data_IF_856820516791
#
_entry.id   IF_856820516791
#
_cell.length_a   1.000
_cell.length_b   1.000
_cell.length_c   1.000
_cell.angle_alpha   90.00
_cell.angle_beta   90.00
_cell.angle_gamma   90.00
#
_symmetry.space_group_name_H-M   'P 1'
#
loop_
_entity.id
_entity.type
_entity.pdbx_description
1 polymer ?
#
# COMPACT_ATOMS: atom_id res chain seq x y z
N UNK A 1 -7.96 -10.53 -2.75
CA UNK A 1 -7.17 -11.57 -1.72
C UNK A 1 -8.51 -12.55 -0.90
N UNK A 2 -9.40 -12.59 -1.04
CA UNK A 2 -10.04 -13.39 -0.38
C UNK A 2 -11.33 -14.30 -1.08
N UNK A 3 -10.47 -14.40 -2.19
CA UNK A 3 -10.93 -15.79 -3.38
C UNK A 3 -9.96 -16.90 -2.88
N UNK A 4 -10.92 -18.09 -2.73
CA UNK A 4 -10.50 -19.35 -1.85
C UNK A 4 -8.79 -19.98 -2.95
N UNK A 5 -9.21 -19.80 -4.19
CA UNK A 5 -8.08 -19.33 -5.17
C UNK A 5 -6.58 -19.07 -4.44
N UNK A 6 -6.91 -17.39 -4.11
CA UNK A 6 -5.54 -16.42 -3.77
C UNK A 6 -5.40 -17.25 -2.36
N UNK A 7 -6.25 -17.05 -1.28
CA UNK A 7 -6.11 -17.90 0.09
C UNK A 7 -5.49 -19.10 0.11
N UNK A 8 -5.49 -20.20 -1.15
CA UNK A 8 -4.82 -21.20 -1.04
C UNK A 8 -3.15 -21.10 -1.35
N UNK A 9 -2.89 -20.14 -2.24
CA UNK A 9 -1.92 -19.77 -2.81
C UNK A 9 -0.99 -19.22 -1.63
N UNK A 10 -1.55 -17.94 -0.91
CA UNK A 10 -0.65 -17.66 -0.14
C UNK A 10 -0.32 -18.36 1.00
N UNK A 11 -1.01 -19.30 1.52
CA UNK A 11 -1.31 -19.97 1.87
C UNK A 11 0.32 -21.31 1.80
N UNK A 12 0.24 -21.90 0.49
CA UNK A 12 1.38 -22.71 0.21
C UNK A 12 2.37 -21.76 0.05
N UNK A 13 2.30 -20.51 -0.51
CA UNK A 13 3.66 -19.96 -0.05
C UNK A 13 4.72 -19.71 0.71
N UNK A 14 3.41 -19.38 1.92
CA UNK A 14 4.37 -19.05 3.13
C UNK A 14 4.32 -20.13 4.03
N UNK A 15 3.43 -20.83 4.06
CA UNK A 15 3.33 -22.04 4.95
C UNK A 15 3.20 -23.62 4.33
N UNK A 16 4.29 -23.85 3.39
CA UNK A 16 3.37 -24.88 2.82
C UNK A 16 4.24 -26.08 3.21
N UNK A 17 5.44 -25.99 3.99
CA UNK A 17 5.81 -26.82 4.61
C UNK A 17 5.54 -27.58 5.80
N UNK A 18 4.75 -26.34 6.30
CA UNK A 18 3.80 -26.76 8.04
C UNK A 18 2.50 -27.17 7.43
N UNK A 19 1.62 -26.71 6.49
CA UNK A 19 0.38 -27.83 6.35
C UNK A 19 0.03 -28.25 5.17
N UNK A 20 1.20 -28.31 4.51
CA UNK A 20 1.24 -29.70 3.35
C UNK A 20 2.64 -29.72 3.04
N UNK A 21 3.42 -30.68 4.18
CA UNK A 21 4.46 -30.68 3.82
C UNK A 21 5.13 -32.24 2.85
N UNK A 22 4.02 -32.76 2.88
CA UNK A 22 4.12 -34.05 1.25
C UNK A 22 3.66 -33.46 0.28
N UNK A 23 3.34 -31.89 0.08
CA UNK A 23 3.23 -31.70 -1.03
C UNK A 23 4.33 -30.89 -1.96
N UNK A 24 5.14 -32.17 -2.99
CA UNK A 24 5.95 -31.58 -3.62
C UNK A 24 6.09 -31.22 -5.37
N UNK A 25 6.51 -30.18 -6.24
CA UNK A 25 6.43 -30.19 -6.98
C UNK A 25 7.99 -30.23 -7.52
N UNK A 26 8.30 -31.05 -8.18
CA UNK A 26 9.49 -31.78 -8.93
C UNK A 26 10.29 -32.41 -8.08
N UNK A 27 10.13 -32.56 -6.77
CA UNK A 27 10.28 -33.18 -5.56
C UNK A 27 10.82 -32.06 -4.37
N UNK A 28 10.50 -30.82 -4.75
CA UNK A 28 10.80 -30.08 -3.54
C UNK A 28 9.49 -29.39 -3.38
N UNK A 29 9.38 -29.21 -1.58
CA UNK A 29 7.96 -29.00 -0.96
C UNK A 29 7.79 -27.59 -2.09
N UNK A 30 6.49 -27.40 -1.71
CA UNK A 30 5.94 -26.20 -2.49
C UNK A 30 6.18 -25.54 -2.25
N UNK A 31 6.11 -24.50 -0.94
CA UNK A 31 6.90 -23.60 -0.65
C UNK A 31 8.00 -22.92 -1.14
N UNK A 32 9.12 -23.93 -0.76
CA UNK A 32 10.54 -23.84 -1.71
C UNK A 32 10.60 -23.69 -3.07
N UNK A 33 9.14 -24.40 -3.56
CA UNK A 33 9.39 -24.42 -5.37
C UNK A 33 9.24 -22.98 -5.59
N UNK A 34 7.84 -22.36 -4.91
CA UNK A 34 7.57 -20.94 -5.34
C UNK A 34 8.08 -20.35 -5.25
N UNK A 35 8.62 -19.74 -3.38
CA UNK A 35 9.62 -18.71 -3.50
C UNK A 35 10.79 -18.65 -4.21
N UNK A 36 11.51 -20.36 -4.40
CA UNK A 36 13.17 -20.40 -5.43
C UNK A 36 12.67 -19.55 -6.63
N UNK A 37 11.27 -19.39 -7.39
CA UNK A 37 11.01 -19.56 -8.38
C UNK A 37 11.50 -17.58 -8.04
N UNK A 38 10.15 -17.22 -7.40
CA UNK A 38 10.37 -15.74 -6.68
C UNK A 38 11.70 -15.17 -6.57
N UNK A 39 12.44 -15.71 -5.80
CA UNK A 39 13.75 -15.30 -5.37
C UNK A 39 14.70 -15.38 -6.46
N UNK A 40 14.02 -16.16 -7.76
CA UNK A 40 15.62 -16.17 -9.04
C UNK A 40 14.80 -15.35 -9.57
N UNK A 41 13.91 -14.65 -9.77
CA UNK A 41 13.33 -13.02 -10.43
C UNK A 41 14.06 -11.75 -9.81
N UNK A 42 13.70 -12.08 -8.78
CA UNK A 42 14.29 -10.77 -8.00
C UNK A 42 16.38 -10.85 -7.81
N UNK A 43 16.52 -12.15 -7.89
CA UNK A 43 18.18 -12.49 -8.35
C UNK A 43 18.56 -11.48 -9.62
N UNK A 44 17.76 -12.23 -10.71
CA UNK A 44 17.85 -11.61 -12.04
C UNK A 44 17.68 -10.21 -12.36
N UNK A 45 16.86 -9.18 -11.60
CA UNK A 45 16.43 -8.32 -11.34
C UNK A 45 18.04 -7.35 -11.01
N UNK A 46 18.10 -7.71 -9.87
CA UNK A 46 19.50 -7.42 -9.14
C UNK A 46 21.15 -7.32 -9.53
N UNK A 47 20.80 -8.54 -10.19
CA UNK A 47 22.22 -8.68 -11.19
C UNK A 47 22.32 -7.38 -12.06
N UNK A 48 21.06 -7.56 -12.93
CA UNK A 48 21.10 -6.42 -13.79
C UNK A 48 21.37 -5.13 -13.31
N UNK A 49 21.03 -4.63 -12.16
CA UNK A 49 20.78 -3.42 -11.59
C UNK A 49 21.91 -3.00 -10.55
N UNK A 50 22.51 -4.33 -10.31
CA UNK A 50 23.55 -3.87 -8.99
C UNK A 50 24.96 -3.27 -8.98
N UNK A 51 25.42 -2.18 -10.14
CA UNK A 51 26.42 -0.99 -10.42
C UNK A 51 25.05 0.14 -10.68
N UNK A 52 23.70 0.09 -10.59
CA UNK A 52 22.99 1.44 -10.63
C UNK A 52 23.41 2.35 -9.34
N UNK A 53 23.79 3.46 -8.67
CA UNK A 53 23.62 3.60 -7.97
C UNK A 53 22.60 4.39 -6.77
N UNK A 54 21.83 4.47 -8.07
CA UNK A 54 20.79 5.08 -7.80
C UNK A 54 19.65 4.08 -7.59
N UNK A 55 19.45 2.73 -7.32
CA UNK A 55 18.82 1.60 -7.23
C UNK A 55 19.27 1.39 -5.71
N UNK A 56 18.51 1.97 -4.54
CA UNK A 56 18.51 1.86 -3.43
C UNK A 56 18.37 -0.13 -2.69
N UNK A 57 17.36 -0.78 -2.92
CA UNK A 57 16.64 -2.50 -2.98
C UNK A 57 15.80 -2.40 -3.51
N UNK A 58 15.06 -3.62 -2.79
CA UNK A 58 13.75 -4.03 -3.57
C UNK A 58 12.77 -4.30 -2.90
N UNK A 59 11.53 -4.03 -3.35
CA UNK A 59 10.34 -4.34 -2.22
C UNK A 59 10.34 -5.54 -1.96
N UNK A 60 9.62 -6.11 -0.88
CA UNK A 60 10.11 -7.98 -0.54
C UNK A 60 8.90 -8.98 -1.72
N UNK A 61 7.41 -7.85 -1.21
CA UNK A 61 6.61 -8.55 -1.79
C UNK A 61 4.98 -7.61 -1.74
N UNK A 62 4.27 -7.50 -3.27
CA UNK A 62 3.69 -6.55 -2.67
C UNK A 62 2.16 -7.04 -2.35
N UNK A 63 1.80 -6.03 -1.15
CA UNK A 63 0.96 -6.63 -0.69
C UNK A 63 0.47 -7.90 0.25
N UNK A 64 1.19 -8.25 0.94
CA UNK A 64 1.20 -9.77 1.33
C UNK A 64 0.10 -10.42 1.99
N UNK A 65 -0.54 -11.56 1.50
CA UNK A 65 -2.03 -11.74 2.36
C UNK A 65 -1.70 -13.33 3.10
N UNK A 66 -2.04 -13.46 4.27
CA UNK A 66 -1.37 -14.17 5.43
C UNK A 66 -2.79 -15.94 4.67
N UNK A 67 -3.41 -15.74 3.83
CA UNK A 67 -3.99 -17.08 3.56
C UNK A 67 -4.69 -17.66 4.42
N UNK A 68 -5.26 -18.98 4.69
CA UNK A 68 -5.56 -19.50 5.98
C UNK A 68 -4.84 -19.05 7.32
N UNK A 69 -3.61 -19.42 7.23
CA UNK A 69 -2.38 -18.65 8.54
C UNK A 69 -3.42 -18.43 9.44
N UNK A 70 -3.35 -18.68 10.56
CA UNK A 70 -3.64 -18.30 11.83
C UNK A 70 -5.31 -18.64 12.24
N UNK A 71 -6.35 -19.34 10.99
CA UNK A 71 -7.42 -18.84 11.04
C UNK A 71 -8.15 -20.46 11.06
N UNK A 72 -8.91 -20.67 12.12
CA UNK A 72 -9.83 -21.97 12.37
C UNK A 72 -10.73 -22.41 11.70
N UNK A 73 -10.81 -23.69 10.71
CA UNK A 73 -11.28 -23.99 9.91
C UNK A 73 -12.79 -23.62 9.76
N UNK A 74 -13.54 -23.61 10.68
CA UNK A 74 -14.80 -23.28 10.64
C UNK A 74 -15.32 -21.79 10.52
N UNK A 75 -13.89 -20.91 11.12
CA UNK A 75 -14.22 -19.75 11.20
C UNK A 75 -15.19 -18.69 10.10
N UNK A 76 -15.51 -17.83 9.99
CA UNK A 76 -16.09 -16.89 8.79
C UNK A 76 -16.13 -15.65 9.41
N UNK A 77 -15.53 -14.85 8.57
CA UNK A 77 -14.86 -13.35 9.52
C UNK A 77 -16.14 -12.60 8.83
N UNK A 78 -17.27 -12.88 9.90
CA UNK A 78 -18.37 -11.63 9.34
C UNK A 78 -18.39 -10.71 10.79
N UNK A 79 -17.63 -10.61 11.56
CA UNK A 79 -17.63 -9.34 12.38
C UNK A 79 -15.77 -9.93 13.32
N UNK A 80 -15.38 -8.82 14.27
CA UNK A 80 -14.38 -8.69 14.72
C UNK A 80 -14.51 -9.36 15.56
N UNK A 81 -13.77 -10.20 16.58
CA UNK A 81 -13.45 -10.96 17.97
C UNK A 81 -11.94 -10.23 18.25
N UNK A 82 -11.47 -10.66 19.56
CA UNK A 82 -10.57 -10.45 20.12
C UNK A 82 -9.44 -11.38 19.58
N UNK A 83 -9.46 -12.18 19.14
CA UNK A 83 -8.89 -13.51 18.45
C UNK A 83 -8.56 -13.25 17.00
N UNK A 84 -9.18 -12.24 16.48
CA UNK A 84 -9.65 -11.52 15.02
C UNK A 84 -9.84 -10.11 14.92
N UNK A 85 -9.36 -9.63 15.31
CA UNK A 85 -9.18 -8.13 15.27
C UNK A 85 -9.54 -7.11 14.08
N UNK A 86 -8.92 -8.51 13.00
CA UNK A 86 -8.77 -7.45 11.55
C UNK A 86 -9.72 -7.07 11.17
N UNK A 87 -9.70 -6.05 9.87
CA UNK A 87 -10.83 -5.43 9.33
C UNK A 87 -12.11 -6.35 8.59
N UNK A 88 -13.41 -6.23 9.29
CA UNK A 88 -14.12 -7.03 8.57
C UNK A 88 -14.32 -6.66 6.57
N UNK A 89 -14.13 -7.26 6.03
CA UNK A 89 -14.09 -6.54 4.33
C UNK A 89 -15.76 -7.04 3.68
N UNK A 90 -16.19 -6.53 2.75
CA UNK A 90 -17.36 -6.67 2.12
C UNK A 90 -16.93 -7.48 0.87
N UNK A 91 -18.21 -8.83 0.70
CA UNK A 91 -18.12 -9.40 -0.26
C UNK A 91 -18.38 -11.10 0.76
N UNK A 92 -18.36 -11.86 0.19
CA UNK A 92 -18.42 -13.36 0.50
C UNK A 92 -17.68 -14.16 1.90
N UNK A 93 -17.50 -13.92 3.07
CA UNK A 93 -17.24 -14.52 4.07
C UNK A 93 -16.72 -16.05 4.60
N UNK A 94 -15.48 -16.51 3.89
CA UNK A 94 -15.14 -17.88 3.39
C UNK A 94 -14.63 -18.36 5.32
N UNK A 95 -15.19 -19.58 5.25
CA UNK A 95 -14.17 -19.96 6.34
C UNK A 95 -13.02 -20.81 5.68
N UNK A 96 -12.03 -21.39 5.88
CA UNK A 96 -10.83 -21.76 5.98
C UNK A 96 -11.53 -23.44 5.15
N UNK A 97 -12.26 -24.07 5.56
CA UNK A 97 -13.11 -25.22 5.38
C UNK A 97 -14.02 -24.61 4.10
N UNK A 98 -15.08 -23.79 4.05
CA UNK A 98 -15.77 -23.39 2.81
C UNK A 98 -14.55 -23.38 1.37
N UNK A 99 -13.73 -22.21 1.68
CA UNK A 99 -12.73 -22.29 0.70
C UNK A 99 -12.32 -23.49 -0.09
N UNK A 100 -11.75 -24.49 0.70
CA UNK A 100 -11.34 -25.53 0.41
C UNK A 100 -12.43 -26.56 -0.08
N UNK A 101 -12.95 -26.68 0.62
CA UNK A 101 -14.06 -27.14 -0.11
C UNK A 101 -15.00 -26.90 -1.94
N UNK A 102 -15.44 -25.33 -1.44
CA UNK A 102 -15.26 -24.45 -3.08
C UNK A 102 -13.90 -25.17 -4.33
N UNK A 103 -12.98 -24.93 -3.66
CA UNK A 103 -11.24 -25.04 -4.70
C UNK A 103 -11.66 -26.72 -5.10
N UNK A 104 -12.42 -27.94 -4.52
CA UNK A 104 -12.52 -28.68 -4.93
C UNK A 104 -13.51 -29.43 -5.74
N UNK A 105 -14.51 -28.18 -5.89
CA UNK A 105 -15.79 -28.06 -6.93
C UNK A 105 -16.93 -28.19 -6.58
N UNK A 106 -16.56 -28.08 -4.77
CA UNK A 106 -18.25 -28.04 -4.40
C UNK A 106 -19.34 -26.72 -4.07
N UNK A 107 -20.28 -26.44 -4.76
CA UNK A 107 -21.61 -25.16 -4.09
C UNK A 107 -21.21 -25.93 -2.92
N UNK A 108 -21.09 -24.15 -2.37
CA UNK A 108 -21.08 -23.75 -0.62
C UNK A 108 -22.38 -22.41 -0.70
N UNK A 109 -22.73 -22.69 0.77
CA UNK A 109 -23.78 -21.70 0.88
C UNK A 109 -23.04 -21.03 2.08
N UNK A 110 -22.57 -19.88 1.88
CA UNK A 110 -21.63 -18.86 2.65
C UNK A 110 -22.25 -17.46 2.51
N UNK A 111 -22.34 -16.42 3.70
CA UNK A 111 -22.26 -15.33 4.52
C UNK A 111 -21.99 -14.05 3.56
N UNK A 112 -22.63 -13.25 3.13
CA UNK A 112 -22.27 -12.09 2.10
C UNK A 112 -22.00 -11.15 3.35
N UNK A 113 -21.30 -10.27 3.74
CA UNK A 113 -21.17 -9.11 4.36
C UNK A 113 -21.05 -8.31 3.24
N UNK A 114 -21.75 -6.58 4.05
CA UNK A 114 -21.92 -5.53 3.39
C UNK A 114 -22.10 -4.56 4.53
N UNK A 115 -22.11 -3.24 3.85
CA UNK A 115 -21.80 -1.88 4.56
C UNK A 115 -23.28 -1.55 4.68
N UNK A 116 -23.58 -1.49 6.09
CA UNK A 116 -25.13 -1.30 6.29
C UNK A 116 -24.99 -0.08 7.31
N UNK A 117 -25.45 1.05 6.19
CA UNK A 117 -25.47 2.80 6.43
C UNK A 117 -26.60 2.61 8.08
N UNK A 118 -27.61 2.24 7.60
CA UNK A 118 -28.14 2.22 9.34
C UNK A 118 -27.69 1.97 10.61
N UNK A 119 -26.67 0.82 10.34
CA UNK A 119 -25.88 0.55 11.77
C UNK A 119 -24.38 1.02 11.94
N UNK A 120 -24.06 2.04 10.85
CA UNK A 120 -22.38 2.01 10.25
C UNK A 120 -21.83 1.16 10.06
N UNK A 121 -21.78 -0.29 10.05
CA UNK A 121 -21.00 -1.17 10.48
C UNK A 121 -21.57 -2.30 9.62
N UNK A 122 -20.20 -3.11 8.75
CA UNK A 122 -20.10 -4.22 8.46
C UNK A 122 -20.97 -5.69 9.27
N UNK A 123 -22.17 -6.21 7.91
CA UNK A 123 -22.72 -6.83 8.53
C UNK A 123 -23.15 -7.86 7.35
N UNK A 124 -23.85 -8.97 7.92
CA UNK A 124 -24.32 -10.17 7.08
C UNK A 124 -25.49 -9.79 6.84
N UNK A 125 -25.60 -9.02 5.26
CA UNK A 125 -26.90 -8.69 4.64
C UNK A 125 -27.48 -10.02 3.84
N UNK A 126 -26.92 -11.03 3.65
CA UNK A 126 -27.67 -12.08 3.02
C UNK A 126 -26.51 -13.70 3.05
N UNK A 127 -27.45 -14.52 2.59
CA UNK A 127 -26.74 -15.71 2.27
C UNK A 127 -26.47 -16.11 1.10
N UNK A 128 -25.42 -16.55 -0.05
CA UNK A 128 -25.49 -16.85 -1.06
C UNK A 128 -24.89 -18.64 -1.34
N UNK A 129 -25.50 -18.92 -2.57
CA UNK A 129 -24.46 -20.07 -3.00
C UNK A 129 -23.64 -19.81 -4.06
N UNK A 130 -22.06 -19.82 -3.57
CA UNK A 130 -21.16 -19.80 -4.36
C UNK A 130 -20.57 -21.14 -5.04
N UNK A 131 -19.68 -21.03 -6.33
CA UNK A 131 -19.48 -21.98 -6.97
C UNK A 131 -20.72 -22.94 -7.72
N UNK A 132 -21.88 -22.06 -8.21
CA UNK A 132 -22.87 -22.97 -8.49
C UNK A 132 -22.16 -24.01 -9.86
N UNK A 133 -21.45 -23.54 -10.32
CA UNK A 133 -20.79 -24.07 -11.95
C UNK A 133 -20.07 -25.15 -11.21
N UNK A 134 -19.59 -25.77 -10.12
CA UNK A 134 -19.17 -26.13 -9.57
C UNK A 134 -17.68 -26.79 -10.07
N UNK A 135 -16.55 -25.45 -10.50
CA UNK A 135 -15.51 -25.29 -10.83
C UNK A 135 -14.87 -25.89 -10.12
N UNK A 136 -13.98 -26.74 -10.19
CA UNK A 136 -12.62 -27.12 -9.41
C UNK A 136 -11.18 -26.40 -9.88
N UNK A 137 -10.67 -25.69 -8.74
CA UNK A 137 -9.44 -25.25 -8.85
C UNK A 137 -8.01 -26.18 -9.23
N UNK A 138 -8.16 -27.51 -8.81
CA UNK A 138 -7.42 -28.48 -9.22
C UNK A 138 -8.01 -29.33 -10.26
N UNK A 139 -6.42 -29.88 -11.00
CA UNK A 139 -6.37 -30.75 -11.97
C UNK A 139 -7.70 -32.02 -11.92
N UNK A 140 -8.29 -32.19 -13.06
CA UNK A 140 -9.08 -34.11 -12.67
C UNK A 140 -7.91 -34.84 -12.03
N UNK A 141 -8.24 -35.31 -11.10
CA UNK A 141 -8.10 -36.70 -10.84
C UNK A 141 -6.82 -36.06 -9.31
N UNK A 142 -6.48 -34.77 -8.96
CA UNK A 142 -5.51 -34.18 -8.26
C UNK A 142 -6.34 -34.28 -7.15
N UNK A 143 -5.21 -34.38 -5.80
CA UNK A 143 -5.94 -34.51 -4.49
C UNK A 143 -5.98 -32.93 -3.86
N UNK A 144 -6.64 -32.68 -3.27
CA UNK A 144 -6.48 -31.61 -2.54
C UNK A 144 -5.12 -31.63 -1.40
N UNK A 145 -3.88 -31.08 -1.54
CA UNK A 145 -2.80 -31.33 -0.49
C UNK A 145 -3.06 -31.12 0.75
N UNK A 146 -3.85 -30.10 1.60
CA UNK A 146 -4.61 -30.22 2.55
C UNK A 146 -5.35 -31.55 3.24
N UNK A 147 -6.62 -31.40 2.46
CA UNK A 147 -7.02 -32.76 2.88
C UNK A 147 -5.83 -34.19 2.72
N UNK A 148 -4.97 -33.93 1.93
CA UNK A 148 -3.84 -34.94 2.06
C UNK A 148 -2.78 -35.34 3.09
N UNK A 149 -2.96 -33.99 3.56
CA UNK A 149 -2.30 -33.35 5.13
C UNK A 149 -2.89 -33.51 6.32
N UNK A 150 -4.30 -34.22 6.23
CA UNK A 150 -5.45 -34.66 7.16
C UNK A 150 -5.83 -33.44 7.99
N UNK A 151 -6.28 -32.04 7.26
CA UNK A 151 -6.97 -30.97 7.43
C UNK A 151 -8.63 -31.42 7.73
N UNK A 152 -8.57 -32.41 6.59
CA UNK A 152 -10.37 -33.07 7.10
C UNK A 152 -10.23 -34.37 5.57
N UNK A 153 -11.36 -35.33 5.96
CA UNK A 153 -11.43 -35.97 4.93
C UNK A 153 -12.78 -36.10 4.39
N UNK A 154 -12.96 -36.52 3.00
CA UNK A 154 -14.67 -36.34 2.51
C UNK A 154 -15.25 -37.66 2.55
N UNK A 155 -16.19 -37.93 3.21
CA UNK A 155 -16.80 -39.12 2.24
C UNK A 155 -18.34 -38.92 2.14
N UNK A 156 -18.36 -39.48 0.73
CA UNK A 156 -19.69 -39.20 0.14
C UNK A 156 -19.66 -37.68 -0.07
N UNK A 157 -18.81 -37.08 -0.34
CA UNK A 157 -19.01 -35.39 -1.03
C UNK A 157 -18.84 -34.64 0.34
N UNK A 158 -19.10 -34.90 1.65
CA UNK A 158 -19.23 -34.55 3.41
C UNK A 158 -18.07 -34.32 4.36
N UNK A 159 -17.71 -33.18 4.35
CA UNK A 159 -16.68 -33.58 5.34
C UNK A 159 -16.39 -33.85 6.60
N UNK A 160 -15.73 -34.41 6.87
CA UNK A 160 -15.11 -35.66 7.71
C UNK A 160 -13.89 -35.22 8.85
N UNK A 161 -13.91 -35.61 9.82
CA UNK A 161 -12.59 -35.62 10.71
C UNK A 161 -11.91 -34.08 10.44
N UNK A 162 -12.73 -32.68 10.37
CA UNK A 162 -12.47 -31.92 10.54
C UNK A 162 -11.30 -31.12 11.59
N UNK A 163 -10.09 -31.04 11.47
CA UNK A 163 -9.49 -30.57 12.40
C UNK A 163 -9.35 -28.62 12.58
N UNK A 164 -10.35 -28.49 13.50
CA UNK A 164 -10.50 -26.95 13.64
C UNK A 164 -9.39 -26.24 13.95
N UNK A 165 -8.21 -26.77 14.40
CA UNK A 165 -6.59 -25.77 14.36
C UNK A 165 -6.15 -25.68 13.58
N UNK A 166 -5.79 -26.39 12.55
CA UNK A 166 -5.08 -27.11 11.23
C UNK A 166 -4.14 -25.89 10.92
N UNK A 167 -4.93 -24.93 10.87
CA UNK A 167 -4.01 -23.97 10.73
C UNK A 167 -4.12 -22.62 11.31
N UNK A 168 -3.68 -23.23 12.97
CA UNK A 168 -3.65 -22.32 13.88
C UNK A 168 -2.64 -22.97 14.72
N UNK A 169 -2.27 -23.62 14.27
CA UNK A 169 -1.42 -24.65 15.17
C UNK A 169 -0.51 -25.69 14.56
N UNK A 170 0.80 -25.36 15.01
CA UNK A 170 1.77 -26.39 14.44
C UNK A 170 2.78 -26.51 15.65
N UNK A 171 3.95 -28.12 15.39
CA UNK A 171 4.80 -28.40 16.38
C UNK A 171 4.40 -28.25 17.75
N UNK A 172 2.97 -28.54 17.54
CA UNK A 172 2.25 -28.26 19.64
C UNK A 172 2.39 -26.70 20.22
N UNK A 173 2.21 -25.97 18.97
CA UNK A 173 2.08 -24.19 19.85
C UNK A 173 0.94 -23.81 18.84
N UNK A 174 0.48 -22.21 18.98
CA UNK A 174 -0.27 -21.91 18.45
C UNK A 174 1.46 -21.31 17.35
N UNK A 175 0.89 -20.90 16.22
CA UNK A 175 1.24 -20.20 15.33
C UNK A 175 1.12 -18.86 14.88
N UNK A 176 2.30 -18.08 14.80
CA UNK A 176 1.98 -16.67 14.18
C UNK A 176 2.50 -16.39 12.77
N UNK A 177 1.71 -15.50 12.15
CA UNK A 177 2.05 -15.22 10.56
C UNK A 177 3.00 -14.31 10.46
N UNK A 178 3.26 -13.56 10.93
CA UNK A 178 4.40 -12.85 10.84
C UNK A 178 5.99 -13.04 11.51
N UNK A 179 5.70 -14.01 12.44
CA UNK A 179 6.95 -14.70 13.23
C UNK A 179 7.29 -15.90 12.09
N UNK A 180 6.23 -16.59 12.31
CA UNK A 180 6.33 -18.21 11.66
C UNK A 180 6.50 -17.96 10.35
N UNK A 181 6.52 -17.32 9.20
CA UNK A 181 6.31 -17.46 8.07
C UNK A 181 7.07 -15.95 7.01
N UNK A 182 6.68 -15.11 7.80
CA UNK A 182 6.72 -13.53 6.89
C UNK A 182 8.17 -13.42 7.52
N UNK A 183 8.58 -13.22 8.41
CA UNK A 183 10.38 -13.09 8.82
C UNK A 183 11.34 -13.98 7.92
N UNK A 184 11.03 -15.60 7.85
CA UNK A 184 11.85 -16.34 7.40
C UNK A 184 12.02 -15.84 5.86
N UNK A 185 10.83 -15.47 4.77
CA UNK A 185 10.53 -14.93 3.68
C UNK A 185 11.26 -13.68 4.02
N UNK A 186 11.30 -12.58 4.36
CA UNK A 186 12.08 -11.52 4.69
C UNK A 186 13.50 -11.56 4.64
N UNK A 187 14.04 -12.49 5.51
CA UNK A 187 14.95 -12.80 5.57
C UNK A 187 15.83 -13.64 4.33
N UNK A 188 15.19 -14.38 3.56
CA UNK A 188 15.66 -14.99 2.18
C UNK A 188 15.83 -14.05 1.04
N UNK A 189 14.86 -13.32 1.21
CA UNK A 189 14.65 -11.91 -0.08
C UNK A 189 15.92 -11.38 0.34
N UNK A 190 16.19 -10.67 1.77
CA UNK A 190 17.61 -9.76 1.81
C UNK A 190 18.70 -10.71 1.35
N UNK A 191 19.30 -11.96 1.63
CA UNK A 191 20.04 -12.91 1.35
C UNK A 191 20.37 -12.73 0.16
N UNK A 192 19.07 -13.07 -0.87
CA UNK A 192 19.12 -13.45 -1.74
C UNK A 192 19.71 -12.01 -3.04
N UNK A 193 19.05 -10.80 -2.57
CA UNK A 193 19.23 -9.52 -3.43
C UNK A 193 20.94 -9.59 -2.63
N UNK A 194 21.11 -9.32 -1.26
CA UNK A 194 22.45 -8.59 -1.10
C UNK A 194 23.64 -9.47 -1.15
N UNK A 195 23.22 -10.75 -1.80
CA UNK A 195 24.43 -11.90 -2.37
C UNK A 195 24.96 -11.86 -3.68
N UNK A 196 24.04 -10.50 -4.68
CA UNK A 196 24.18 -9.64 -5.65
C UNK A 196 25.03 -8.32 -5.29
N UNK A 197 24.60 -7.57 -4.32
CA UNK A 197 24.70 -6.13 -4.19
C UNK A 197 25.10 -6.27 -2.36
N UNK A 198 25.82 -6.09 -1.68
CA UNK A 198 25.70 -6.22 -0.02
C UNK A 198 25.24 -4.89 0.18
N UNK A 199 24.75 -3.85 -0.67
CA UNK A 199 24.16 -2.22 -0.15
C UNK A 199 22.84 -2.62 -0.37
N UNK A 200 21.97 -3.10 -1.23
CA UNK A 200 21.04 -3.44 -1.69
C UNK A 200 19.95 -3.58 0.37
N UNK A 201 18.90 -2.55 0.25
CA UNK A 201 17.97 -2.01 1.66
C UNK A 201 16.77 -3.50 1.29
N UNK A 202 16.17 -3.94 2.33
CA UNK A 202 14.55 -4.46 2.01
C UNK A 202 13.88 -3.41 2.09
N UNK A 203 12.88 -3.50 1.39
CA UNK A 203 11.57 -2.50 1.57
C UNK A 203 10.42 -3.66 2.04
N UNK A 204 9.91 -3.54 3.14
CA UNK A 204 9.41 -4.94 3.67
C UNK A 204 7.71 -4.43 4.08
N UNK A 205 6.99 -4.92 3.75
CA UNK A 205 4.97 -4.22 3.57
C UNK A 205 4.68 -5.60 4.86
N UNK A 206 3.56 -5.27 6.26
CA UNK A 206 2.80 -5.74 6.33
C UNK A 206 1.39 -6.30 5.96
N UNK A 207 1.03 -7.08 6.16
CA UNK A 207 -0.37 -7.48 5.67
C UNK A 207 -1.54 -6.45 5.68
N UNK A 208 -1.70 -5.24 4.52
CA UNK A 208 -2.77 -4.31 4.93
C UNK A 208 -3.86 -4.77 5.20
N UNK A 209 -4.75 -5.75 5.50
CA UNK A 209 -5.57 -6.01 6.36
C UNK A 209 -5.71 -6.04 7.79
N UNK A 210 -4.21 -6.44 8.53
CA UNK A 210 -3.98 -6.66 9.93
C UNK A 210 -4.15 -5.41 10.57
N UNK A 211 -3.77 -4.36 10.14
CA UNK A 211 -3.09 -3.08 10.49
C UNK A 211 -1.41 -2.92 11.05
N UNK A 212 -1.46 -2.08 11.81
CA UNK A 212 0.36 -1.80 12.06
C UNK A 212 0.58 -2.05 13.06
N UNK A 213 -0.54 -1.78 14.00
CA UNK A 213 -0.12 -1.78 15.75
C UNK A 213 0.94 -2.46 16.31
N UNK A 214 1.10 -3.68 15.82
CA UNK A 214 2.19 -4.97 16.59
C UNK A 214 3.71 -4.84 15.62
N UNK A 215 4.02 -3.55 14.68
CA UNK A 215 4.86 -3.33 13.80
C UNK A 215 5.65 -4.69 13.21
N UNK A 216 6.82 -4.54 13.22
CA UNK A 216 7.76 -5.83 12.52
C UNK A 216 8.13 -6.69 13.27
N UNK A 217 8.14 -8.46 13.23
CA UNK A 217 8.52 -9.51 13.77
C UNK A 217 10.42 -9.16 14.35
N UNK A 218 10.44 -9.27 15.40
CA UNK A 218 11.95 -9.62 15.87
C UNK A 218 12.59 -10.01 14.83
N UNK A 219 14.32 -9.83 14.91
CA UNK A 219 14.77 -10.64 13.71
C UNK A 219 14.53 -10.14 12.44
N UNK A 220 14.15 -8.88 11.99
CA UNK A 220 14.39 -8.33 10.79
C UNK A 220 15.82 -8.22 9.91
N UNK A 221 15.76 -8.44 8.95
CA UNK A 221 17.04 -7.82 7.95
C UNK A 221 17.16 -6.59 8.66
N UNK A 222 18.84 -6.58 8.47
CA UNK A 222 19.10 -5.07 8.62
C UNK A 222 19.24 -4.29 7.63
N UNK A 223 18.86 -3.08 7.38
CA UNK A 223 18.74 -2.04 6.77
C UNK A 223 17.41 -2.27 5.84
N UNK A 224 15.78 -2.83 6.92
CA UNK A 224 14.80 -2.88 6.45
C UNK A 224 14.46 -1.54 6.47
N UNK A 225 12.98 -0.64 5.68
CA UNK A 225 12.32 0.22 5.53
C UNK A 225 10.71 -0.27 5.19
N UNK A 226 10.07 0.30 6.33
CA UNK A 226 8.76 0.45 5.94
C UNK A 226 8.48 0.64 4.76
N UNK A 227 7.88 0.03 4.08
CA UNK A 227 7.25 0.04 2.93
C UNK A 227 6.07 0.07 2.80
N UNK A 228 4.81 -0.18 3.97
CA UNK A 228 3.37 -0.19 3.91
C UNK A 228 2.37 0.75 3.17
N UNK A 229 1.60 -0.24 2.25
CA UNK A 229 0.64 0.99 1.76
C UNK A 229 -0.34 1.35 2.71
N UNK A 230 -1.12 2.72 1.89
CA UNK A 230 -2.14 3.33 2.49
C UNK A 230 -2.83 3.81 1.31
N UNK A 231 -4.34 4.02 1.78
CA UNK A 231 -5.24 4.14 1.10
C UNK A 231 -6.52 4.90 1.76
N UNK A 232 -7.10 6.14 1.84
CA UNK A 232 -8.73 6.15 1.86
C UNK A 232 -9.38 4.99 1.28
N UNK A 233 -9.63 4.32 2.78
CA UNK A 233 -10.54 3.28 1.88
C UNK A 233 -11.77 3.36 1.39
N UNK A 234 -12.25 4.42 2.13
CA UNK A 234 -13.78 5.01 1.71
C UNK A 234 -13.97 5.52 0.26
N UNK A 235 -12.90 6.03 0.16
CA UNK A 235 -12.69 6.45 -1.33
C UNK A 235 -12.43 5.37 -2.36
N UNK A 236 -11.52 4.71 -2.09
CA UNK A 236 -11.04 3.56 -2.71
C UNK A 236 -11.95 2.71 -3.02
N UNK A 237 -13.07 2.13 -2.22
CA UNK A 237 -13.92 1.39 -2.59
C UNK A 237 -15.40 2.20 -3.10
N UNK A 238 -15.86 2.70 -2.75
CA UNK A 238 -16.80 3.59 -3.24
C UNK A 238 -16.73 4.62 -3.92
N UNK A 239 -15.13 5.07 -4.55
CA UNK A 239 -15.17 6.04 -5.81
C UNK A 239 -15.78 7.59 -5.54
N UNK A 240 -15.98 7.86 -3.98
CA UNK A 240 -16.41 9.10 -4.00
C UNK A 240 -15.91 9.81 -2.78
N UNK A 241 -14.88 10.41 -3.27
CA UNK A 241 -14.19 11.74 -1.86
C UNK A 241 -15.65 12.39 -0.86
N UNK A 242 -15.75 12.14 -0.06
CA UNK A 242 -17.34 12.91 0.37
C UNK A 242 -16.32 14.23 0.98
N UNK A 243 -16.31 15.42 0.08
CA UNK A 243 -16.22 16.57 1.50
C UNK A 243 -17.26 17.66 0.62
N UNK A 244 -17.45 18.83 1.51
CA UNK A 244 -16.58 18.82 3.20
C UNK A 244 -16.91 18.18 4.28
N UNK A 245 -18.09 17.15 4.42
CA UNK A 245 -18.34 15.89 5.26
C UNK A 245 -17.76 14.76 4.64
N UNK A 246 -17.15 14.21 5.68
CA UNK A 246 -16.65 12.68 5.24
C UNK A 246 -17.26 11.74 6.33
N UNK A 247 -16.90 10.34 6.22
CA UNK A 247 -17.35 9.76 7.37
C UNK A 247 -16.07 8.50 7.60
N UNK A 248 -15.38 8.54 9.09
CA UNK A 248 -14.84 7.43 9.96
C UNK A 248 -15.37 5.96 9.58
N UNK A 249 -14.62 5.36 9.13
CA UNK A 249 -15.62 3.64 8.73
C UNK A 249 -14.96 2.90 9.92
N UNK A 250 -14.13 3.37 10.68
CA UNK A 250 -13.74 2.63 12.06
C UNK A 250 -14.77 2.75 13.13
N UNK A 251 -15.58 4.09 13.06
CA UNK A 251 -16.37 4.70 14.38
C UNK A 251 -17.38 4.82 14.02
N UNK A 252 -17.98 5.45 12.67
CA UNK A 252 -18.94 5.69 12.44
C UNK A 252 -19.43 7.07 11.99
N UNK A 253 -18.70 7.72 13.15
CA UNK A 253 -18.48 9.40 12.99
C UNK A 253 -18.43 10.35 11.97
N UNK A 254 -19.17 11.01 11.47
CA UNK A 254 -18.70 12.36 10.68
C UNK A 254 -17.49 13.03 10.97
N UNK A 255 -16.75 13.18 9.42
CA UNK A 255 -15.42 14.27 9.56
C UNK A 255 -15.83 15.29 8.99
N UNK A 256 -15.97 16.16 9.49
CA UNK A 256 -16.02 17.85 9.03
C UNK A 256 -15.24 18.60 8.73
N UNK A 257 -14.92 18.62 7.36
CA UNK A 257 -13.96 20.18 7.10
C UNK A 257 -12.49 18.97 6.47
N UNK A 258 -12.07 19.81 6.38
CA UNK A 258 -9.85 19.72 5.73
C UNK A 258 -9.58 18.95 7.08
N UNK A 259 -9.68 19.96 8.40
CA UNK A 259 -8.88 19.99 9.57
C UNK A 259 -9.60 18.22 10.22
N UNK A 260 -10.66 17.52 10.18
CA UNK A 260 -11.37 16.40 10.66
C UNK A 260 -10.90 15.18 10.10
N UNK A 261 -10.96 15.47 7.94
CA UNK A 261 -10.88 14.42 7.57
C UNK A 261 -8.90 14.12 7.32
N UNK A 262 -7.90 15.55 7.39
CA UNK A 262 -7.10 15.29 7.54
C UNK A 262 -6.21 14.50 9.13
N UNK A 263 -6.95 14.52 10.08
CA UNK A 263 -6.84 14.40 11.57
C UNK A 263 -7.43 12.87 11.31
N UNK A 264 -7.90 12.45 10.97
CA UNK A 264 -8.47 11.15 10.27
C UNK A 264 -7.19 10.05 9.33
N UNK A 265 -7.06 10.65 8.22
CA UNK A 265 -5.58 10.63 8.09
C UNK A 265 -4.35 10.08 8.90
N UNK A 266 -4.10 11.29 8.89
CA UNK A 266 -2.86 11.48 9.89
C UNK A 266 -2.93 10.15 11.60
N UNK A 267 -3.97 10.04 12.02
CA UNK A 267 -3.66 9.03 13.01
C UNK A 267 -4.04 7.39 12.01
N UNK A 268 -4.11 7.49 10.93
CA UNK A 268 -3.75 5.90 10.06
C UNK A 268 -2.45 5.97 9.86
N UNK A 269 -2.04 7.27 9.30
CA UNK A 269 -0.47 7.05 8.42
C UNK A 269 0.46 7.14 9.98
N UNK A 270 0.39 7.77 10.79
CA UNK A 270 1.23 7.50 12.02
C UNK A 270 1.27 6.41 12.99
N UNK A 271 0.24 5.06 12.90
CA UNK A 271 -0.26 4.26 13.32
C UNK A 271 1.02 2.89 12.23
N UNK A 272 1.24 3.69 10.92
CA UNK A 272 2.25 2.59 10.04
C UNK A 272 3.78 3.51 9.74
N UNK A 273 3.74 4.67 10.47
CA UNK A 273 5.22 5.22 10.95
C UNK A 273 5.40 4.48 11.80
N UNK A 274 4.19 4.39 13.40
CA UNK A 274 5.01 3.55 14.56
C UNK A 274 5.68 2.29 14.21
N UNK A 275 4.95 1.73 12.96
CA UNK A 275 5.31 0.26 13.18
C UNK A 275 7.07 0.42 12.86
N UNK A 276 7.39 1.68 12.29
CA UNK A 276 8.89 1.44 12.06
C UNK A 276 9.81 1.47 13.26
N UNK A 277 9.73 1.49 14.56
CA UNK A 277 10.04 1.83 15.75
C UNK A 277 10.41 0.52 16.20
N UNK A 278 9.81 -0.59 15.63
CA UNK A 278 10.03 -2.05 15.63
C UNK A 278 11.37 -2.24 14.73
N UNK A 279 11.65 -1.87 13.72
CA UNK A 279 12.82 -1.50 13.05
C UNK A 279 13.95 -0.69 13.60
N UNK A 280 13.55 0.04 14.33
CA UNK A 280 15.23 0.61 15.35
C UNK A 280 14.36 2.14 15.18
N UNK A 281 13.70 2.58 14.61
CA UNK A 281 13.16 3.72 13.97
C UNK A 281 13.77 4.28 12.38
N UNK A 282 13.34 2.95 11.61
CA UNK A 282 13.99 3.41 10.28
C UNK A 282 13.12 3.90 9.88
N UNK A 283 12.93 4.72 8.17
CA UNK A 283 12.29 5.38 7.32
C UNK A 283 10.97 4.65 7.42
N UNK A 284 10.15 5.82 7.01
CA UNK A 284 8.77 5.06 6.73
C UNK A 284 8.57 5.50 5.19
N UNK A 285 8.62 4.77 4.37
CA UNK A 285 7.64 5.07 2.72
C UNK A 285 6.62 4.52 2.49
N UNK A 286 5.83 4.87 2.85
CA UNK A 286 4.54 4.68 2.07
C UNK A 286 4.44 4.59 0.69
N UNK A 287 4.74 2.49 0.06
CA UNK A 287 4.57 1.92 -0.96
C UNK A 287 3.95 2.12 -2.02
N UNK A 288 2.69 2.18 -1.43
CA UNK A 288 1.65 3.06 -2.13
C UNK A 288 0.67 3.89 -1.65
N UNK A 289 0.26 4.87 -2.31
CA UNK A 289 -0.92 5.57 -1.70
C UNK A 289 -1.55 6.35 -3.21
N UNK A 290 -2.68 6.74 -3.06
CA UNK A 290 -3.51 7.19 -3.96
C UNK A 290 -4.83 7.23 -4.25
N UNK A 291 -5.64 8.14 -5.40
CA UNK A 291 -7.01 8.06 -5.28
C UNK A 291 -7.50 7.66 -6.54
N UNK A 292 -8.76 6.99 -6.38
CA UNK A 292 -9.37 6.68 -8.18
C UNK A 292 -9.50 8.02 -8.73
N UNK A 293 -9.16 8.42 -10.14
CA UNK A 293 -9.58 9.68 -10.61
C UNK A 293 -11.35 9.52 -11.61
N UNK A 294 -11.60 8.04 -11.78
CA UNK A 294 -12.49 7.83 -12.03
C UNK A 294 -13.89 8.36 -10.94
N UNK A 295 -13.47 9.27 -9.93
CA UNK A 295 -14.98 9.82 -8.76
C UNK A 295 -16.09 10.10 -9.34
N UNK A 296 -17.03 9.94 -8.94
CA UNK A 296 -18.65 10.27 -9.32
C UNK A 296 -18.85 9.83 -10.36
N UNK A 297 -18.78 8.71 -10.42
CA UNK A 297 -19.12 7.80 -11.69
C UNK A 297 -18.27 8.24 -13.17
N UNK A 298 -17.13 8.85 -12.96
CA UNK A 298 -15.91 9.36 -13.82
C UNK A 298 -16.87 10.83 -14.48
N UNK A 299 -17.43 11.25 -13.42
CA UNK A 299 -17.74 12.82 -13.60
C UNK A 299 -16.87 13.95 -14.09
N UNK A 300 -15.62 13.68 -13.60
CA UNK A 300 -14.52 14.66 -14.34
C UNK A 300 -13.97 14.04 -15.83
N UNK A 301 -14.16 12.80 -16.34
CA UNK A 301 -14.05 12.19 -17.84
C UNK A 301 -15.14 12.92 -18.53
N UNK A 302 -16.67 12.86 -18.26
CA UNK A 302 -17.81 13.45 -19.08
C UNK A 302 -17.62 14.82 -18.98
N UNK A 303 -17.23 15.66 -17.88
CA UNK A 303 -16.76 16.90 -17.95
C UNK A 303 -15.41 17.50 -19.34
N UNK A 304 -14.46 16.33 -19.20
CA UNK A 304 -13.49 16.50 -20.24
C UNK A 304 -14.03 16.19 -21.58
N UNK A 305 -14.77 15.41 -21.45
CA UNK A 305 -15.31 14.79 -23.39
C UNK A 305 -16.40 16.11 -23.88
N UNK A 306 -17.04 16.66 -22.40
CA UNK A 306 -18.17 17.78 -23.20
C UNK A 306 -16.80 19.12 -23.81
N UNK A 307 -15.57 19.19 -23.58
CA UNK A 307 -15.08 20.26 -23.60
C UNK A 307 -14.14 21.13 -22.67
N UNK A 308 -14.77 20.81 -21.37
CA UNK A 308 -14.43 21.23 -20.25
C UNK A 308 -12.75 21.18 -20.01
N UNK A 309 -11.89 22.41 -20.18
CA UNK A 309 -10.60 22.31 -19.65
C UNK A 309 -10.27 23.14 -18.47
N UNK A 310 -11.12 23.22 -17.51
CA UNK A 310 -10.71 23.44 -16.64
C UNK A 310 -10.35 23.26 -15.46
N UNK A 311 -9.90 23.57 -14.42
CA UNK A 311 -9.28 22.67 -12.91
C UNK A 311 -10.75 22.14 -12.16
N UNK A 312 -12.02 22.98 -12.47
CA UNK A 312 -13.38 22.61 -12.07
C UNK A 312 -13.56 21.07 -11.85
N UNK A 313 -13.42 19.92 -12.70
CA UNK A 313 -13.85 18.66 -13.07
C UNK A 313 -12.93 17.90 -11.44
N UNK A 314 -11.57 18.34 -11.75
CA UNK A 314 -10.73 17.77 -10.89
C UNK A 314 -10.90 18.39 -9.42
N UNK A 315 -11.75 19.10 -8.88
CA UNK A 315 -11.68 19.89 -7.47
C UNK A 315 -11.77 19.06 -6.30
N UNK A 316 -12.24 17.62 -6.10
CA UNK A 316 -12.75 16.83 -5.48
C UNK A 316 -11.09 15.99 -5.60
N UNK A 317 -10.46 15.67 -6.36
CA UNK A 317 -8.77 14.98 -6.72
C UNK A 317 -7.78 16.09 -6.17
N UNK A 318 -7.46 17.11 -6.66
CA UNK A 318 -7.26 18.23 -5.82
C UNK A 318 -7.22 18.03 -4.53
N UNK A 319 -8.48 18.31 -3.79
CA UNK A 319 -8.68 18.55 -2.40
C UNK A 319 -7.90 16.90 -1.67
N UNK A 320 -8.46 16.28 -2.36
CA UNK A 320 -7.85 15.08 -1.35
C UNK A 320 -6.61 14.32 -1.26
N UNK A 321 -6.57 14.90 -2.65
CA UNK A 321 -4.81 14.91 -2.76
C UNK A 321 -3.61 15.71 -1.67
N UNK A 322 -4.21 16.65 -1.81
CA UNK A 322 -3.40 18.31 -0.62
C UNK A 322 -3.84 17.52 0.64
N UNK A 323 -4.84 17.32 1.11
CA UNK A 323 -5.15 17.05 2.72
C UNK A 323 -4.12 15.84 2.74
N UNK A 324 -3.73 14.91 1.96
CA UNK A 324 -3.49 13.41 2.09
C UNK A 324 -1.69 13.94 2.28
N UNK A 325 -1.19 14.87 1.00
CA UNK A 325 0.74 15.09 1.35
C UNK A 325 0.46 15.87 2.72
N UNK A 326 -0.47 16.88 3.20
CA UNK A 326 -0.07 17.90 4.05
C UNK A 326 0.12 16.44 5.12
N UNK A 327 -0.31 15.77 5.23
CA UNK A 327 -0.39 14.84 6.59
C UNK A 327 1.35 14.17 6.13
N UNK A 328 1.80 14.41 4.63
CA UNK A 328 3.11 13.12 4.51
C UNK A 328 4.08 14.71 5.25
N UNK A 329 3.72 15.73 5.02
CA UNK A 329 4.86 16.89 5.23
C UNK A 329 4.38 16.83 6.78
N UNK A 330 3.52 16.82 7.31
CA UNK A 330 3.91 16.89 8.75
C UNK A 330 3.83 15.71 9.48
N UNK A 331 4.15 14.52 9.01
CA UNK A 331 4.85 13.19 10.10
C UNK A 331 6.18 13.05 8.70
N UNK A 332 6.65 13.93 8.09
CA UNK A 332 7.88 13.52 6.93
C UNK A 332 7.98 12.46 6.39
N UNK A 333 7.00 11.75 6.03
CA UNK A 333 6.67 10.60 5.28
C UNK A 333 7.40 10.60 3.99
N UNK A 334 8.11 9.75 3.24
CA UNK A 334 8.45 9.35 2.06
C UNK A 334 6.81 8.78 1.31
N UNK A 335 7.03 8.51 0.25
CA UNK A 335 5.65 8.12 -0.63
C UNK A 335 6.03 8.21 -2.25
N UNK A 336 5.33 7.09 -2.27
CA UNK A 336 5.07 7.18 -4.21
C UNK A 336 3.76 6.52 -4.33
N UNK A 337 3.35 7.80 -5.02
CA UNK A 337 1.85 7.92 -5.52
C UNK A 337 1.92 6.70 -6.79
N UNK A 338 0.72 6.27 -6.20
CA UNK A 338 -0.04 5.13 -6.87
C UNK A 338 -1.02 5.57 -8.08
N UNK A 339 -1.41 5.52 -9.21
CA UNK A 339 0.30 5.16 -9.78
C UNK A 339 0.71 6.20 -11.41
N UNK A 340 1.20 5.89 -12.30
CA UNK A 340 1.51 6.62 -13.33
C UNK A 340 1.30 5.49 -14.52
N UNK A 341 0.53 5.45 -15.44
CA UNK A 341 0.39 4.59 -16.92
C UNK A 341 0.27 5.34 -17.85
N UNK A 342 1.62 5.13 -18.58
CA UNK A 342 1.78 5.96 -19.89
C UNK A 342 0.57 5.93 -20.79
N UNK A 343 0.07 4.44 -21.15
CA UNK A 343 -0.77 4.30 -21.93
C UNK A 343 -1.80 4.47 -21.56
N UNK A 344 -2.69 4.88 -20.22
CA UNK A 344 -3.71 5.06 -19.41
C UNK A 344 -4.51 6.25 -20.51
N UNK A 345 -6.11 6.25 -20.58
CA UNK A 345 -7.29 7.05 -20.97
C UNK A 345 -8.19 7.06 -19.95
N UNK A 346 -9.11 8.10 -20.79
CA UNK A 346 -10.35 8.58 -19.61
C UNK A 346 -11.48 7.07 -19.53
N UNK A 347 -11.58 5.93 -19.43
CA UNK A 347 -11.89 5.16 -19.48
C UNK A 347 -12.39 3.99 -18.34
N UNK A 348 -13.40 3.99 -17.42
CA UNK A 348 -13.90 3.83 -16.64
C UNK A 348 -14.03 1.96 -16.35
N UNK A 349 -14.01 1.43 -18.14
CA UNK A 349 -14.40 0.05 -17.91
C UNK A 349 -13.01 -0.80 -17.79
N UNK A 350 -11.97 0.06 -18.52
CA UNK A 350 -10.54 -0.39 -18.37
C UNK A 350 -9.68 0.52 -17.68
N UNK A 351 -10.10 0.89 -17.02
CA UNK A 351 -9.36 1.84 -16.22
C UNK A 351 -7.24 2.27 -16.56
N UNK A 352 -6.92 2.27 -15.66
CA UNK A 352 -5.09 2.49 -16.19
C UNK A 352 -4.64 0.92 -16.53
N UNK A 353 -5.51 0.28 -16.67
CA UNK A 353 -5.01 -1.33 -17.15
C UNK A 353 -5.05 -2.34 -16.05
N UNK A 354 -5.07 -2.28 -14.44
CA UNK A 354 -5.33 -2.92 -13.44
C UNK A 354 -6.57 -2.43 -12.81
N UNK A 355 -6.87 -3.83 -13.13
CA UNK A 355 -8.32 -4.55 -11.83
C UNK A 355 -9.85 -3.22 -12.25
N UNK A 356 -9.95 -3.02 -13.47
CA UNK A 356 -11.03 -1.83 -13.65
C UNK A 356 -10.78 -0.34 -12.59
N UNK A 357 -9.77 -0.27 -12.10
CA UNK A 357 -9.35 1.09 -11.17
C UNK A 357 -8.79 1.65 -12.27
N UNK A 358 -8.53 3.51 -11.84
CA UNK A 358 -8.16 4.38 -12.27
C UNK A 358 -7.52 4.90 -11.26
N UNK A 359 -5.93 4.95 -10.97
CA UNK A 359 -5.62 5.66 -10.11
C UNK A 359 -4.57 6.18 -10.63
N UNK A 360 -4.20 6.34 -12.55
CA UNK A 360 -2.88 7.32 -12.54
C UNK A 360 -3.17 8.56 -12.33
N UNK A 361 -2.51 9.29 -12.29
CA UNK A 361 -2.31 10.67 -12.47
C UNK A 361 -2.06 11.37 -13.93
N UNK A 362 -1.62 10.58 -14.91
CA UNK A 362 -1.87 10.83 -16.52
C UNK A 362 -2.83 10.37 -17.13
N UNK A 363 -3.07 10.51 -18.30
CA UNK A 363 -3.83 10.26 -19.55
C UNK A 363 -3.74 10.62 -20.39
N UNK A 364 -3.59 9.80 -21.58
CA UNK A 364 -3.51 10.24 -22.94
C UNK A 364 -4.82 11.32 -23.41
N UNK A 365 -5.95 11.08 -22.95
CA UNK A 365 -6.81 11.76 -23.74
C UNK A 365 -6.74 13.44 -22.64
N UNK A 366 -5.62 13.70 -21.86
CA UNK A 366 -5.43 15.24 -21.67
C UNK A 366 -4.30 15.31 -22.28
N UNK A 367 -3.59 14.98 -22.94
CA UNK A 367 -2.51 15.11 -23.72
C UNK A 367 -2.52 16.00 -24.72
N UNK A 368 -2.50 17.21 -24.53
CA UNK A 368 -2.84 18.33 -25.41
C UNK A 368 -1.47 18.95 -26.33
N UNK A 369 -0.64 18.73 -25.49
CA UNK A 369 0.77 19.42 -25.63
C UNK A 369 1.96 18.58 -25.46
N UNK A 370 2.42 17.02 -25.69
CA UNK A 370 3.61 16.30 -25.47
C UNK A 370 4.87 17.13 -25.10
N UNK A 371 5.05 18.48 -25.62
CA UNK A 371 6.38 19.30 -25.11
C UNK A 371 5.99 19.33 -23.76
N UNK A 372 4.86 19.96 -23.43
CA UNK A 372 4.90 20.30 -22.10
C UNK A 372 4.97 18.83 -20.89
N UNK A 373 5.56 19.10 -19.86
CA UNK A 373 5.81 18.42 -18.52
C UNK A 373 4.53 17.93 -17.77
N UNK A 374 3.98 18.74 -17.99
CA UNK A 374 2.50 18.78 -17.37
C UNK A 374 1.42 18.14 -18.33
N UNK A 375 1.68 18.28 -19.54
CA UNK A 375 0.37 17.74 -20.38
C UNK A 375 -0.03 16.32 -20.23
N UNK A 376 -1.13 16.25 -20.07
CA UNK A 376 -1.64 14.90 -19.80
C UNK A 376 -1.89 14.33 -18.36
N UNK A 377 -1.33 15.48 -17.20
CA UNK A 377 -1.97 15.27 -16.36
C UNK A 377 -2.82 15.62 -15.59
N UNK A 378 -3.69 15.16 -14.71
CA UNK A 378 -4.81 15.11 -13.92
C UNK A 378 -4.55 15.93 -12.65
N UNK A 379 -5.63 16.36 -12.05
CA UNK A 379 -5.21 16.97 -10.95
C UNK A 379 -3.78 17.09 -9.92
N UNK A 380 -2.81 17.73 -10.89
CA UNK A 380 -1.54 18.02 -10.51
C UNK A 380 -1.39 19.29 -9.36
N UNK A 381 -2.56 19.91 -9.37
CA UNK A 381 -2.26 21.04 -8.20
C UNK A 381 -2.33 20.16 -6.85
N UNK A 382 -3.20 18.76 -7.03
CA UNK A 382 -3.03 18.15 -5.39
C UNK A 382 -1.70 17.49 -5.38
N UNK A 383 -0.60 17.28 -5.99
CA UNK A 383 0.35 17.00 -5.69
C UNK A 383 2.05 17.41 -6.22
N UNK A 384 1.47 18.33 -6.93
CA UNK A 384 2.89 19.14 -7.06
C UNK A 384 3.10 20.32 -6.42
N UNK A 385 4.19 19.96 -5.63
CA UNK A 385 4.75 20.86 -4.32
C UNK A 385 5.89 20.77 -4.13
N UNK A 386 6.36 21.91 -3.21
CA UNK A 386 7.50 22.20 -3.05
C UNK A 386 7.71 20.92 -1.94
N UNK A 387 9.08 20.39 -1.98
CA UNK A 387 9.49 19.20 -0.46
C UNK A 387 11.66 19.58 -0.64
N UNK A 388 11.60 19.14 0.57
CA UNK A 388 13.20 18.96 0.93
C UNK A 388 13.60 17.27 0.69
N UNK A 389 14.16 17.59 -0.45
CA UNK A 389 15.09 16.18 -1.17
C UNK A 389 16.02 15.71 -0.57
N UNK A 390 16.49 16.17 0.22
CA UNK A 390 17.90 16.14 0.87
C UNK A 390 18.65 17.53 2.39
N UNK A 391 18.77 16.90 3.35
CA UNK A 391 18.74 18.14 4.23
C UNK A 391 20.41 17.81 4.47
N UNK A 392 21.03 18.59 4.53
CA UNK A 392 22.16 19.26 5.66
C UNK A 392 22.15 19.18 6.62
N UNK A 393 22.09 18.03 7.77
CA UNK A 393 21.47 17.35 8.48
C UNK A 393 20.14 16.88 8.67
N UNK A 394 18.95 16.97 9.86
CA UNK A 394 17.60 16.22 9.86
C UNK A 394 16.97 16.91 9.99
N UNK A 395 15.99 16.71 8.67
CA UNK A 395 14.40 17.42 8.20
C UNK A 395 13.73 17.50 9.70
N UNK A 396 13.23 18.36 10.16
CA UNK A 396 12.72 18.72 11.93
C UNK A 396 11.16 18.75 11.35
N UNK A 397 10.95 19.57 10.40
CA UNK A 397 9.71 20.11 10.15
C UNK A 397 9.30 20.73 8.86
N UNK A 398 8.42 20.31 8.20
CA UNK A 398 8.50 20.70 6.16
C UNK A 398 6.58 21.14 6.39
N UNK A 399 6.36 21.99 5.85
CA UNK A 399 4.63 22.38 5.55
C UNK A 399 4.63 23.00 4.12
N UNK A 400 3.60 22.96 3.44
CA UNK A 400 3.14 24.06 2.27
C UNK A 400 1.64 24.25 2.45
N UNK A 401 1.40 25.49 2.36
CA UNK A 401 0.28 25.70 2.16
C UNK A 401 0.00 25.73 1.01
N UNK A 402 -0.83 25.63 0.29
CA UNK A 402 -1.17 25.27 -1.48
C UNK A 402 -2.22 26.33 -1.42
N UNK A 403 -2.78 27.34 -0.68
CA UNK A 403 -3.56 28.22 -0.66
C UNK A 403 -2.63 29.66 -0.96
N UNK A 404 -1.77 29.87 -0.29
CA UNK A 404 -0.78 31.01 -0.33
C UNK A 404 0.12 30.86 -0.93
N UNK A 405 0.82 29.39 -1.64
CA UNK A 405 1.85 29.13 -2.09
C UNK A 405 2.99 29.27 -1.27
N UNK A 406 3.37 28.90 0.61
CA UNK A 406 4.23 29.38 1.42
C UNK A 406 4.75 28.20 1.98
N UNK A 407 5.91 28.11 1.53
CA UNK A 407 6.66 27.16 1.97
C UNK A 407 7.67 26.93 3.22
N UNK A 408 7.46 26.10 3.94
CA UNK A 408 8.40 26.33 5.21
C UNK A 408 9.10 24.91 5.53
N UNK A 409 10.59 25.00 5.90
CA UNK A 409 11.12 23.89 6.65
C UNK A 409 12.00 24.21 7.65
N UNK A 410 11.99 23.44 8.87
CA UNK A 410 13.10 23.29 9.62
C UNK A 410 14.23 22.17 9.37
N UNK A 411 15.53 22.72 10.02
CA UNK A 411 16.31 22.08 9.26
C UNK A 411 17.60 22.00 10.68
N UNK A 412 17.81 20.77 11.24
CA UNK A 412 18.62 20.65 12.28
C UNK A 412 19.78 20.32 11.77
N UNK A 413 20.76 21.76 12.07
CA UNK A 413 21.56 21.60 10.00
C UNK A 413 22.90 21.09 11.08
N UNK A 414 23.37 20.39 10.31
CA UNK A 414 24.98 19.81 10.56
C UNK A 414 25.51 20.38 9.34
N UNK A 415 26.66 21.36 9.86
CA UNK A 415 28.15 21.58 8.57
C UNK A 415 29.23 20.51 8.87
N UNK A 416 29.20 19.73 9.25
CA UNK A 416 30.46 18.56 8.71
C UNK A 416 29.86 17.83 7.75
N UNK A 417 28.64 18.10 7.19
CA UNK A 417 27.88 17.64 6.01
C UNK A 417 28.17 18.51 5.19
N UNK A 418 28.78 18.58 4.25
CA UNK A 418 29.24 19.46 2.89
C UNK A 418 28.46 19.58 1.67
N UNK A 419 27.31 18.32 1.82
CA UNK A 419 25.79 18.71 0.52
C UNK A 419 25.33 19.68 1.13
N UNK A 420 24.76 20.20 0.26
CA UNK A 420 23.55 21.40 0.81
C UNK A 420 22.10 20.60 1.09
N UNK A 421 21.18 21.33 2.11
CA UNK A 421 19.62 21.09 1.95
C UNK A 421 19.29 21.70 0.41
N UNK A 422 18.77 20.39 0.11
CA UNK A 422 18.30 20.85 -1.50
C UNK A 422 16.45 20.64 -1.57
N UNK A 423 15.85 21.60 -1.71
CA UNK A 423 14.47 21.84 -1.94
C UNK A 423 13.68 21.45 -3.26
N UNK A 424 13.16 20.90 -3.96
CA UNK A 424 12.61 21.23 -5.42
C UNK A 424 11.94 21.99 -5.35
N UNK A 425 11.48 22.91 -5.89
CA UNK A 425 10.86 23.87 -6.06
C UNK A 425 9.97 24.09 -7.79
N UNK A 426 8.93 23.67 -7.61
CA UNK A 426 8.27 23.48 -8.53
C UNK A 426 8.10 24.85 -9.52
N UNK A 427 8.06 25.00 -10.65
CA UNK A 427 7.77 25.98 -11.63
C UNK A 427 6.11 26.47 -11.88
N UNK A 428 5.18 25.19 -11.70
CA UNK A 428 3.98 25.56 -12.28
C UNK A 428 3.67 26.39 -10.69
N UNK A 429 4.11 26.07 -8.93
CA UNK A 429 3.88 26.82 -8.15
C UNK A 429 4.34 27.98 -8.41
N UNK A 430 5.02 28.22 -8.73
CA UNK A 430 6.10 29.85 -8.63
C UNK A 430 6.23 30.06 -9.77
N UNK A 431 5.12 30.83 -10.45
CA UNK A 431 5.35 31.30 -11.79
C UNK A 431 6.01 32.65 -12.13
N UNK A 432 6.02 33.40 -11.23
CA UNK A 432 6.98 34.45 -11.23
C UNK A 432 7.76 34.62 -10.07
N UNK A 433 8.21 33.67 -9.96
CA UNK A 433 9.43 33.67 -8.70
C UNK A 433 9.24 33.35 -7.57
N UNK A 434 10.42 33.43 -6.87
CA UNK A 434 10.18 33.12 -4.98
C UNK A 434 11.01 34.54 -4.76
N UNK A 435 10.29 34.55 -3.29
CA UNK A 435 11.52 35.14 -2.18
C UNK A 435 11.65 34.04 -1.14
N UNK A 436 12.94 33.95 -0.78
CA UNK A 436 13.35 32.60 -0.36
C UNK A 436 14.42 33.56 1.37
N UNK A 437 13.91 33.38 2.69
CA UNK A 437 14.88 33.38 3.89
C UNK A 437 15.00 31.94 3.99
N UNK A 438 16.50 31.87 4.76
CA UNK A 438 16.95 31.23 5.03
C UNK A 438 17.86 31.58 6.19
N UNK A 439 18.10 32.85 7.25
CA UNK A 439 18.85 33.11 8.01
C UNK A 439 20.12 33.27 7.67
N UNK A 440 21.74 33.22 7.70
CA UNK A 440 22.28 33.71 7.51
C UNK A 440 23.18 32.43 6.29
N UNK A 441 22.65 31.61 6.29
CA UNK A 441 22.85 30.53 4.87
C UNK A 441 22.88 31.28 3.38
N UNK A 442 23.97 30.29 3.00
CA UNK A 442 23.86 30.83 1.53
C UNK A 442 22.61 29.95 1.09
N UNK A 443 22.16 30.53 -0.16
CA UNK A 443 21.21 30.09 -0.66
C UNK A 443 21.33 30.38 -2.15
N UNK A 444 21.44 29.45 -3.08
CA UNK A 444 21.55 29.02 -4.51
C UNK A 444 19.98 28.54 -5.39
N UNK A 445 19.52 29.54 -5.83
CA UNK A 445 18.35 29.29 -6.39
C UNK A 445 18.36 28.62 -8.45
N UNK A 446 18.54 27.58 -8.82
CA UNK A 446 18.40 27.29 -10.15
C UNK A 446 16.96 26.88 -10.52
N UNK A 447 16.22 27.96 -11.00
CA UNK A 447 14.80 27.58 -11.71
C UNK A 447 14.76 26.80 -12.92
N UNK A 448 15.46 26.42 -13.82
CA UNK A 448 15.69 25.94 -14.85
C UNK A 448 15.57 23.61 -14.23
N UNK A 449 16.46 24.31 -13.39
CA UNK A 449 16.29 23.09 -12.44
C UNK A 449 15.22 22.52 -11.41
N UNK A 450 14.26 23.76 -11.34
CA UNK A 450 13.50 23.58 -10.22
C UNK A 450 14.03 23.23 -8.27
N UNK A 451 15.25 23.79 -8.07
CA UNK A 451 15.93 23.45 -7.23
C UNK A 451 16.49 25.07 -6.52
N UNK A 452 16.15 24.55 -5.05
CA UNK A 452 16.46 25.58 -4.55
C UNK A 452 18.07 24.71 -3.16
N UNK A 453 19.24 25.51 -3.11
CA UNK A 453 19.95 24.88 -2.47
C UNK A 453 20.26 25.61 -1.54
N UNK A 454 20.19 25.41 -0.06
CA UNK A 454 20.58 26.17 0.92
C UNK A 454 21.45 25.69 2.28
N UNK A 455 23.01 26.50 2.01
CA UNK A 455 24.10 25.78 2.56
C UNK A 455 24.27 26.70 3.87
N UNK A 456 24.57 26.12 5.46
CA UNK A 456 24.41 26.80 6.60
C UNK A 456 26.27 25.98 7.32
N UNK A 457 26.68 26.79 7.87
CA UNK A 457 28.27 27.00 8.32
C UNK A 457 27.46 26.53 9.71
N UNK A 458 26.71 26.91 10.17
CA UNK A 458 26.18 26.82 11.46
C UNK A 458 25.62 25.84 12.31
N UNK A 459 26.14 25.12 12.94
CA UNK A 459 25.36 23.55 13.54
C UNK A 459 24.16 24.22 14.52
N UNK A 460 22.52 23.76 14.43
CA UNK A 460 21.80 24.08 14.74
C UNK A 460 20.17 24.30 13.94
N UNK A 461 19.42 24.78 14.39
CA UNK A 461 18.00 24.81 14.06
C UNK A 461 18.38 25.76 13.00
N UNK A 462 17.83 25.80 11.67
CA UNK A 462 18.03 26.16 10.37
C UNK A 462 16.35 26.49 10.04
N UNK A 463 15.97 27.52 10.14
CA UNK A 463 14.25 27.69 9.40
C UNK A 463 14.53 28.25 7.97
N UNK A 464 13.73 27.55 6.89
CA UNK A 464 14.09 27.90 5.82
C UNK A 464 12.53 28.28 5.30
N UNK A 465 12.14 29.65 4.50
CA UNK A 465 10.49 30.42 3.96
C UNK A 465 10.64 30.43 2.98
N UNK A 466 9.89 29.72 2.19
CA UNK A 466 9.85 30.11 0.88
C UNK A 466 7.97 30.90 0.48
N UNK A 467 8.08 31.88 -0.64
CA UNK A 467 7.21 32.71 -0.51
C UNK A 467 6.82 32.71 -2.08
N UNK A 468 5.88 33.03 -2.71
CA UNK A 468 5.66 33.62 -4.27
C UNK A 468 6.26 34.54 -3.86
N UNK A 469 6.84 35.35 -5.42
CA UNK A 469 7.33 36.37 -5.33
C UNK A 469 6.44 37.96 -6.32
#
# INVERSE_FOLDING_TARGET
YRMPANAIMWTLFFAGRTFTPQFNVGGTNVEDYLQSHYLGAMRAVAERVKDMDHVLGFDTLNEPGSGWSGKAMSWQHTHKTPEHPERVTPGPAWSPLDGLLVARGQAREVPFVQFDINKMAMTVARTDVVNQKRTSVWRAGASCPFEAAGAYRLENGVPRDVREDFFTHGKGRKLDHEHDFMLPFFNRVAGTIRAVNPRFMVFAELDPFKGHTEGFPKGMPARTVNASHWYDIVTLVTKVFMYPASLNPFNGKMLNGRGEIGAHFRSQLATIKGASDSLGGAPTLIGEFGIPYDLDNAAAYDAWRRGDRSAAPWEKHVTALDITYDVFDELLLHGTQWNYTASNRNDAAIGDGWNQEDLSIFSRDQQDDPASPDSGGRAVDGFCRPFVRAAQGTLAAMRFDSVSGAFEAVIDADPAIAAPTEIYLPRRRYPHGVRISAGEAAVAHDPAAQLVRVTTKHKGTLAIRILPG
#
